data_IF_626758699112
#
_entry.id   IF_626758699112
#
_cell.length_a   1.000
_cell.length_b   1.000
_cell.length_c   1.000
_cell.angle_alpha   90.00
_cell.angle_beta   90.00
_cell.angle_gamma   90.00
#
_symmetry.space_group_name_H-M   'P 1'
#
loop_
_entity.id
_entity.type
_entity.pdbx_description
1 polymer ?
#
# COMPACT_ATOMS: atom_id res chain seq x y z
N UNK A 1 -15.75 0.92 -7.32
CA UNK A 1 -15.47 0.90 -6.24
C UNK A 1 -14.39 2.21 -6.76
N UNK A 2 -13.71 2.98 -6.16
CA UNK A 2 -12.68 3.54 -6.24
C UNK A 2 -11.30 3.02 -5.61
N UNK A 3 -10.27 2.19 -6.32
CA UNK A 3 -9.64 1.48 -5.56
C UNK A 3 -7.96 2.48 -5.47
N UNK A 4 -7.58 2.77 -4.53
CA UNK A 4 -5.91 3.83 -4.33
C UNK A 4 -5.30 2.62 -4.15
N UNK A 5 -3.64 2.57 -4.90
CA UNK A 5 -2.53 1.64 -4.65
C UNK A 5 -1.73 2.71 -4.06
N UNK A 6 -1.13 2.23 -2.84
CA UNK A 6 -0.08 3.33 -2.46
C UNK A 6 1.13 2.28 -2.87
N UNK A 7 2.23 2.81 -3.68
CA UNK A 7 3.64 2.28 -3.95
C UNK A 7 4.37 2.64 -3.77
N UNK A 8 4.72 1.72 -2.80
CA UNK A 8 5.99 2.17 -1.58
C UNK A 8 7.95 1.66 -2.36
N UNK A 9 7.64 1.60 -3.57
CA UNK A 9 8.73 1.29 -4.17
C UNK A 9 9.54 1.99 -4.56
N UNK A 10 11.14 2.30 -4.38
CA UNK A 10 11.82 3.61 -4.80
C UNK A 10 11.99 3.26 -6.02
N UNK A 11 12.12 2.27 -6.88
CA UNK A 11 13.26 1.94 -7.64
C UNK A 11 11.63 2.53 -8.90
N UNK A 12 12.08 2.82 -9.93
CA UNK A 12 10.67 3.07 -11.25
C UNK A 12 10.77 2.01 -11.88
N UNK A 13 10.23 1.39 -12.36
CA UNK A 13 9.10 -0.11 -13.84
C UNK A 13 10.15 -1.19 -12.86
N UNK A 14 10.38 -1.34 -11.18
CA UNK A 14 10.83 -2.23 -10.54
C UNK A 14 9.76 -3.12 -10.64
N UNK A 15 10.62 -4.23 -9.52
CA UNK A 15 9.26 -5.62 -9.60
C UNK A 15 7.79 -5.37 -8.80
N UNK A 16 7.83 -4.71 -8.07
CA UNK A 16 6.68 -4.04 -7.59
C UNK A 16 5.71 -3.01 -8.49
N UNK A 17 6.70 -2.01 -9.04
CA UNK A 17 6.16 -1.15 -9.72
C UNK A 17 5.04 -2.35 -11.19
N UNK A 18 5.47 -3.49 -11.90
CA UNK A 18 5.14 -4.45 -12.50
C UNK A 18 4.04 -5.20 -11.99
N UNK A 19 3.55 -5.69 -10.36
CA UNK A 19 2.90 -6.21 -10.14
C UNK A 19 1.52 -5.22 -9.86
N UNK A 20 1.59 -4.24 -9.37
CA UNK A 20 1.10 -3.01 -9.28
C UNK A 20 0.40 -2.52 -10.61
N UNK A 21 0.34 -2.52 -11.82
CA UNK A 21 0.28 -2.15 -12.66
C UNK A 21 -0.55 -3.22 -13.50
N UNK A 22 -0.03 -4.74 -13.07
CA UNK A 22 -0.87 -6.03 -14.02
C UNK A 22 -1.93 -5.64 -12.50
N UNK A 23 -1.96 -5.56 -11.24
CA UNK A 23 -3.26 -5.75 -10.63
C UNK A 23 -4.30 -4.52 -11.15
N UNK A 24 -3.31 -3.39 -11.58
CA UNK A 24 -4.57 -2.32 -11.88
C UNK A 24 -5.35 -2.25 -13.13
N UNK A 25 -4.31 -2.92 -13.85
CA UNK A 25 -5.00 -3.39 -15.39
C UNK A 25 -6.06 -4.20 -15.39
N UNK A 26 -6.01 -5.40 -14.36
CA UNK A 26 -7.41 -6.18 -14.09
C UNK A 26 -8.22 -5.21 -13.56
N UNK A 27 -8.05 -4.90 -12.28
CA UNK A 27 -8.69 -4.23 -11.52
C UNK A 27 -10.07 -3.17 -12.38
N UNK A 28 -9.05 -2.59 -13.17
CA UNK A 28 -9.61 -1.49 -14.43
C UNK A 28 -10.78 -2.37 -15.31
N UNK A 29 -11.00 -3.64 -15.34
CA UNK A 29 -12.17 -3.36 -15.85
C UNK A 29 -13.22 -3.61 -15.32
N UNK A 30 -13.88 -3.50 -14.42
CA UNK A 30 -14.74 -2.72 -13.42
C UNK A 30 -14.98 -1.72 -12.07
N UNK A 31 -13.47 -1.18 -12.11
CA UNK A 31 -13.24 -0.39 -11.26
C UNK A 31 -12.37 0.79 -11.25
N UNK A 32 -12.60 1.71 -10.64
CA UNK A 32 -12.10 3.40 -10.61
C UNK A 32 -10.14 2.93 -10.18
N UNK A 33 -9.56 2.80 -10.77
CA UNK A 33 -7.66 2.90 -10.12
C UNK A 33 -7.10 3.90 -10.04
N UNK A 34 -6.33 4.11 -8.77
CA UNK A 34 -5.23 5.27 -8.94
C UNK A 34 -4.30 4.53 -8.29
N UNK A 35 -3.06 4.60 -9.01
CA UNK A 35 -1.88 4.32 -8.62
C UNK A 35 -1.13 5.73 -7.83
N UNK A 36 -0.71 5.52 -6.66
CA UNK A 36 0.30 6.94 -6.21
C UNK A 36 1.77 6.29 -5.67
N UNK A 37 2.60 6.69 -6.08
CA UNK A 37 4.04 6.04 -6.18
C UNK A 37 4.75 7.07 -5.09
N UNK A 38 4.85 6.55 -3.57
CA UNK A 38 5.17 7.02 -2.60
C UNK A 38 6.53 7.92 -2.57
N UNK A 39 6.93 7.65 -3.53
CA UNK A 39 8.44 7.82 -3.99
C UNK A 39 8.37 9.51 -4.35
N UNK A 40 7.84 9.86 -5.17
CA UNK A 40 7.10 11.16 -6.06
C UNK A 40 6.40 12.08 -5.03
N UNK A 41 6.29 11.53 -3.58
CA UNK A 41 5.58 12.39 -2.48
C UNK A 41 7.09 13.06 -1.56
N UNK A 42 6.60 14.08 -1.29
CA UNK A 42 7.89 14.45 -0.26
C UNK A 42 6.67 14.29 1.16
N UNK A 43 7.12 12.92 2.13
CA UNK A 43 6.63 12.59 3.08
C UNK A 43 7.70 12.57 4.25
N UNK A 44 7.62 13.42 5.34
CA UNK A 44 8.49 12.83 6.21
C UNK A 44 7.58 12.20 7.28
N UNK A 45 8.87 11.58 8.24
CA UNK A 45 8.44 10.38 9.47
C UNK A 45 7.19 11.13 10.53
N UNK A 46 6.45 10.55 10.97
CA UNK A 46 5.87 10.65 12.16
C UNK A 46 6.58 11.89 13.09
N UNK A 47 6.18 13.14 13.71
CA UNK A 47 7.39 13.30 14.94
C UNK A 47 6.47 12.98 16.38
N UNK A 48 5.72 12.61 16.33
CA UNK A 48 4.81 11.92 17.49
C UNK A 48 4.25 13.34 18.58
N UNK A 49 4.05 14.81 18.00
CA UNK A 49 3.83 15.60 18.64
C UNK A 49 2.31 15.74 18.59
N UNK A 50 1.48 14.61 18.27
CA UNK A 50 0.20 15.05 18.47
C UNK A 50 -0.84 16.47 17.99
N UNK A 51 0.17 17.14 17.50
CA UNK A 51 -0.61 18.46 16.75
C UNK A 51 -2.36 17.89 15.92
N UNK A 52 -1.99 16.76 15.42
CA UNK A 52 -3.33 16.38 14.92
C UNK A 52 -4.43 16.44 15.47
N UNK A 53 -4.17 15.71 16.77
CA UNK A 53 -5.57 15.61 17.79
C UNK A 53 -5.98 16.58 18.47
N UNK A 54 -4.89 17.64 18.50
CA UNK A 54 -5.54 19.43 18.86
C UNK A 54 -5.97 20.45 18.09
N UNK A 55 -6.20 20.15 16.48
CA UNK A 55 -6.63 20.99 15.08
C UNK A 55 -7.31 20.14 14.53
N UNK A 56 -8.12 19.15 14.86
CA UNK A 56 -9.25 18.43 13.84
C UNK A 56 -8.13 17.39 12.89
N UNK A 57 -7.35 16.93 12.89
CA UNK A 57 -6.39 16.06 12.11
C UNK A 57 -5.64 17.21 11.29
N UNK A 58 -5.64 18.18 11.48
CA UNK A 58 -4.66 19.58 10.72
C UNK A 58 -2.72 18.94 11.44
N UNK A 59 -2.38 18.50 10.32
CA UNK A 59 -0.98 18.36 10.45
C UNK A 59 -0.02 19.31 10.59
N UNK A 60 0.93 19.66 11.99
CA UNK A 60 1.83 20.18 11.85
C UNK A 60 3.07 20.29 10.95
N UNK A 61 3.04 19.20 10.38
CA UNK A 61 4.27 19.32 9.01
C UNK A 61 3.30 19.40 8.11
N UNK A 62 3.95 20.36 7.10
CA UNK A 62 3.54 20.91 5.68
C UNK A 62 3.66 20.33 4.67
N UNK A 63 3.33 19.20 4.40
CA UNK A 63 4.16 18.31 2.85
C UNK A 63 3.08 17.42 2.65
N UNK A 64 3.34 16.26 1.37
CA UNK A 64 2.22 15.77 0.78
C UNK A 64 1.29 14.98 1.30
N UNK A 65 1.76 15.16 2.13
CA UNK A 65 0.32 13.82 3.24
C UNK A 65 -0.90 14.31 3.01
N UNK A 66 -1.27 15.31 3.60
CA UNK A 66 -2.62 15.89 3.08
C UNK A 66 -3.31 15.81 1.48
N UNK A 67 -2.39 15.85 0.61
CA UNK A 67 -2.85 15.12 -0.87
C UNK A 67 -2.83 13.81 -0.31
N UNK A 68 -1.78 12.66 0.65
CA UNK A 68 -2.33 11.53 0.44
C UNK A 68 -3.64 10.88 1.07
N UNK A 69 -4.05 11.86 2.31
CA UNK A 69 -5.03 12.07 3.32
C UNK A 69 -6.33 12.12 2.20
N UNK A 70 -6.29 13.08 1.33
CA UNK A 70 -7.52 13.45 0.65
C UNK A 70 -7.53 12.29 -0.43
N UNK A 71 -6.89 11.82 -1.29
CA UNK A 71 -6.52 10.47 -1.71
C UNK A 71 -7.44 9.36 -1.44
N UNK A 72 -6.93 9.08 0.03
CA UNK A 72 -7.74 7.95 0.83
C UNK A 72 -9.25 7.99 1.32
N UNK A 73 -9.38 9.46 1.24
CA UNK A 73 -11.09 9.78 1.63
C UNK A 73 -12.05 9.56 0.68
N UNK A 74 -11.25 9.84 -0.75
CA UNK A 74 -12.01 8.97 -1.70
C UNK A 74 -11.84 7.53 -2.44
N UNK A 75 -10.94 6.30 -1.46
CA UNK A 75 -10.99 5.38 -1.48
C UNK A 75 -11.61 4.81 -1.01
N UNK A 76 -12.27 3.64 -1.88
CA UNK A 76 -13.40 2.40 -1.13
C UNK A 76 -12.09 1.05 -0.71
N UNK A 77 -11.40 1.23 -1.04
CA UNK A 77 -10.25 0.30 -1.18
C UNK A 77 -8.69 0.80 -1.20
N UNK A 78 -8.03 -0.13 -0.05
CA UNK A 78 -6.87 0.57 -0.53
C UNK A 78 -5.90 -0.50 -0.64
N UNK A 79 -4.74 -1.01 -1.60
CA UNK A 79 -4.06 -1.48 -2.02
C UNK A 79 -2.38 -0.98 -1.37
N UNK A 80 -1.71 -1.52 -0.10
CA UNK A 80 -0.43 -1.50 0.01
C UNK A 80 0.07 -2.55 -0.84
N UNK A 81 1.20 -1.71 -1.79
CA UNK A 81 2.43 -2.04 -2.46
C UNK A 81 3.92 -1.97 -2.57
N UNK A 82 4.72 -2.79 -1.81
CA UNK A 82 6.04 -2.96 -1.29
C UNK A 82 7.04 -3.64 -1.64
N UNK A 83 8.35 -3.59 -2.10
CA UNK A 83 9.14 -4.33 -1.90
C UNK A 83 9.76 -4.58 0.02
N UNK A 84 9.71 -5.72 0.25
CA UNK A 84 10.40 -6.07 1.70
C UNK A 84 11.86 -5.93 1.54
N UNK A 85 12.36 -5.03 2.30
CA UNK A 85 13.58 -4.38 3.06
C UNK A 85 13.33 -4.70 4.44
N UNK A 86 14.61 -5.51 4.59
CA UNK A 86 14.92 -6.28 6.23
C UNK A 86 13.66 -6.82 6.94
N UNK A 87 12.70 -7.50 6.22
CA UNK A 87 11.89 -8.27 6.73
C UNK A 87 10.62 -7.11 6.86
N UNK A 88 10.70 -6.13 6.55
CA UNK A 88 9.77 -4.55 6.81
C UNK A 88 8.54 -4.06 5.25
N UNK A 89 7.83 -3.45 5.74
CA UNK A 89 7.76 -2.44 4.15
C UNK A 89 8.94 -1.48 4.10
N UNK A 90 8.65 -1.21 2.85
CA UNK A 90 9.75 0.28 2.27
C UNK A 90 9.86 1.22 3.50
N UNK A 91 10.56 2.13 3.86
CA UNK A 91 10.86 3.01 4.36
C UNK A 91 9.91 3.95 4.23
N UNK A 92 9.65 4.41 3.40
CA UNK A 92 8.62 5.20 2.53
C UNK A 92 7.15 4.87 2.49
N UNK A 93 6.63 3.78 2.35
CA UNK A 93 5.40 3.05 2.67
C UNK A 93 5.35 3.37 4.22
N UNK A 94 6.23 3.03 4.85
CA UNK A 94 5.87 2.96 6.31
C UNK A 94 6.00 4.06 6.73
N UNK A 95 6.08 5.11 6.40
CA UNK A 95 6.64 6.95 6.86
C UNK A 95 4.70 7.23 6.70
N UNK A 96 4.26 6.81 5.34
CA UNK A 96 2.58 7.59 4.67
C UNK A 96 2.12 6.47 6.02
N UNK A 97 2.05 5.46 6.47
CA UNK A 97 1.02 4.31 6.98
C UNK A 97 1.60 4.90 8.87
N UNK A 98 2.46 4.90 9.25
CA UNK A 98 2.46 5.79 10.46
C UNK A 98 1.66 6.92 10.75
N UNK A 99 1.58 7.55 9.81
CA UNK A 99 0.99 9.08 9.70
C UNK A 99 -0.17 9.02 9.73
N UNK A 100 -1.00 7.54 9.21
CA UNK A 100 -2.49 7.21 9.60
C UNK A 100 -2.88 6.94 10.58
N UNK A 101 -1.92 7.55 11.81
CA UNK A 101 -2.18 7.60 13.49
C UNK A 101 -3.28 9.07 13.54
N UNK A 102 -3.60 9.50 12.48
CA UNK A 102 -3.59 10.80 12.66
C UNK A 102 -5.23 11.03 12.29
N UNK A 103 -6.29 11.76 13.48
CA UNK A 103 -7.69 11.28 13.29
C UNK A 103 -8.69 11.20 12.17
N UNK A 104 -7.79 12.22 11.29
CA UNK A 104 -8.35 12.32 9.81
C UNK A 104 -8.71 10.61 9.47
N UNK A 105 -8.01 9.40 9.75
CA UNK A 105 -8.63 7.98 9.37
C UNK A 105 -9.98 7.99 9.60
N UNK A 106 -10.86 8.72 10.67
CA UNK A 106 -11.74 8.31 11.12
C UNK A 106 -12.85 8.89 10.00
N UNK A 107 -12.62 9.90 9.00
CA UNK A 107 -13.26 10.22 7.68
C UNK A 107 -13.28 9.15 6.54
N UNK A 108 -12.12 8.56 6.49
CA UNK A 108 -11.90 7.65 5.52
C UNK A 108 -12.77 6.47 5.15
N UNK A 109 -13.50 6.28 4.10
CA UNK A 109 -14.64 5.45 3.10
C UNK A 109 -13.60 4.11 3.01
N UNK A 110 -12.45 3.94 3.16
CA UNK A 110 -12.01 2.59 3.06
C UNK A 110 -12.50 1.65 3.98
N UNK A 111 -12.86 0.40 3.30
CA UNK A 111 -13.44 -0.61 3.67
C UNK A 111 -13.07 -2.31 3.74
N UNK A 112 -11.86 -1.78 2.27
CA UNK A 112 -11.05 -2.97 2.03
C UNK A 112 -9.84 -2.94 1.84
N UNK A 113 -8.92 -3.67 2.09
CA UNK A 113 -7.41 -3.37 2.44
C UNK A 113 -6.79 -4.88 1.87
N UNK A 114 -6.24 -4.07 0.67
CA UNK A 114 -5.21 -5.45 -0.01
C UNK A 114 -3.66 -5.56 -0.02
N UNK A 115 -2.98 -6.54 -0.27
CA UNK A 115 -1.48 -6.54 0.12
C UNK A 115 -0.42 -7.27 -1.27
N UNK A 116 0.29 -6.41 -1.70
CA UNK A 116 1.28 -6.81 -2.56
C UNK A 116 2.71 -6.82 -2.31
N UNK A 117 3.25 -7.91 -2.02
CA UNK A 117 4.75 -7.71 -1.53
C UNK A 117 5.63 -8.75 -2.52
N UNK A 118 7.22 -7.87 -3.10
CA UNK A 118 7.80 -8.50 -3.34
C UNK A 118 8.89 -8.51 -2.67
N UNK A 119 10.10 -9.51 -2.49
CA UNK A 119 11.14 -10.06 -1.86
C UNK A 119 12.20 -10.86 -2.75
N UNK A 120 13.55 -10.42 -2.43
CA UNK A 120 14.50 -10.99 -2.96
C UNK A 120 15.04 -12.24 -2.56
N UNK A 121 15.12 -12.66 -1.48
CA UNK A 121 14.56 -13.84 -0.42
C UNK A 121 13.81 -14.96 -1.04
N UNK A 122 13.94 -16.24 -1.09
CA UNK A 122 12.96 -17.36 -0.78
C UNK A 122 12.87 -18.06 0.27
N UNK A 123 12.69 -17.72 1.61
CA UNK A 123 12.53 -17.98 2.73
C UNK A 123 10.89 -18.23 3.44
N UNK A 124 10.31 -19.44 3.59
CA UNK A 124 9.22 -19.22 3.66
C UNK A 124 8.38 -18.14 4.82
N UNK A 125 9.24 -17.61 5.55
CA UNK A 125 8.94 -16.73 6.74
C UNK A 125 9.10 -14.64 6.25
N UNK A 126 9.35 -14.57 4.98
CA UNK A 126 9.64 -13.74 4.37
C UNK A 126 9.04 -12.43 4.78
N UNK A 127 7.98 -13.14 4.72
CA UNK A 127 6.38 -11.67 4.68
C UNK A 127 5.72 -11.85 6.28
N UNK A 128 5.96 -12.97 7.16
CA UNK A 128 5.51 -12.90 8.32
C UNK A 128 5.40 -11.92 9.14
N UNK A 129 6.42 -10.89 9.68
CA UNK A 129 6.21 -9.36 9.74
C UNK A 129 5.20 -8.58 9.53
N UNK A 130 5.23 -8.66 8.17
CA UNK A 130 4.21 -7.55 7.49
C UNK A 130 3.26 -8.13 7.54
N UNK A 131 2.69 -9.78 6.86
CA UNK A 131 1.42 -10.33 7.03
C UNK A 131 0.86 -10.11 8.45
N UNK A 132 1.46 -10.42 9.39
CA UNK A 132 1.31 -9.96 10.75
C UNK A 132 0.65 -8.84 11.27
N UNK A 133 1.34 -7.52 10.95
CA UNK A 133 1.07 -5.91 10.58
C UNK A 133 0.00 -6.18 9.81
N UNK A 134 -0.31 -6.72 8.96
CA UNK A 134 -1.41 -6.32 8.25
C UNK A 134 -2.67 -6.70 8.52
N UNK A 135 -2.79 -7.91 9.32
CA UNK A 135 -4.13 -8.66 10.12
C UNK A 135 -4.37 -7.93 11.30
N UNK A 136 -3.34 -6.78 11.80
CA UNK A 136 -3.67 -6.04 13.05
C UNK A 136 -3.89 -4.88 12.61
N UNK A 137 -3.69 -4.55 11.66
CA UNK A 137 -4.08 -3.39 10.49
C UNK A 137 -5.65 -3.63 10.28
N UNK A 138 -5.99 -4.55 9.52
CA UNK A 138 -7.41 -4.94 9.66
C UNK A 138 -8.37 -4.87 10.49
N UNK A 139 -7.88 -5.69 11.84
CA UNK A 139 -8.39 -6.15 13.15
C UNK A 139 -9.05 -4.53 13.53
N UNK A 140 -7.67 -3.61 13.77
CA UNK A 140 -8.20 -2.31 13.87
C UNK A 140 -8.86 -1.59 13.61
N UNK A 141 -8.90 -1.70 11.95
CA UNK A 141 -9.94 -0.23 11.09
C UNK A 141 -11.00 -1.04 10.84
N UNK A 142 -10.93 -2.27 11.50
CA UNK A 142 -12.46 -3.10 10.85
C UNK A 142 -12.36 -3.13 9.63
N UNK A 143 -11.38 -3.76 8.79
CA UNK A 143 -11.39 -3.61 6.78
C UNK A 143 -11.47 -5.13 7.00
N UNK A 144 -12.21 -5.65 5.42
CA UNK A 144 -12.50 -6.71 5.11
C UNK A 144 -10.58 -6.70 4.50
N UNK A 145 -10.21 -8.38 4.45
CA UNK A 145 -9.14 -8.86 3.85
C UNK A 145 -9.89 -8.51 2.06
N UNK A 146 -8.99 -7.94 1.29
CA UNK A 146 -9.51 -8.03 -0.14
C UNK A 146 -8.06 -8.91 -0.61
N UNK A 147 -7.41 -9.83 -0.38
CA UNK A 147 -6.54 -10.81 -0.72
C UNK A 147 -4.90 -10.20 -0.56
N UNK A 148 -4.42 -10.68 -0.90
CA UNK A 148 -2.56 -10.15 -1.50
C UNK A 148 -1.96 -11.19 -2.43
N UNK A 149 -0.78 -10.39 -2.97
CA UNK A 149 0.17 -11.02 -3.85
C UNK A 149 1.55 -10.89 -3.31
N UNK A 150 2.02 -12.57 -3.03
CA UNK A 150 3.49 -12.35 -2.11
C UNK A 150 4.65 -12.94 -2.98
N UNK A 151 5.39 -11.83 -3.85
CA UNK A 151 6.25 -12.70 -4.34
C UNK A 151 7.95 -12.73 -3.52
N UNK A 152 8.26 -14.31 -3.82
CA UNK A 152 9.84 -14.61 -3.15
C UNK A 152 10.57 -14.80 -4.42
N UNK A 153 12.13 -14.16 -4.13
CA UNK A 153 12.93 -14.64 -5.14
C UNK A 153 13.26 -13.71 -6.17
N UNK A 154 12.60 -12.76 -6.00
CA UNK A 154 12.43 -11.27 -7.05
C UNK A 154 13.09 -10.41 -6.42
N UNK A 155 14.87 -9.79 -6.36
CA UNK A 155 15.96 -8.89 -6.77
C UNK A 155 15.96 -7.99 -7.64
N UNK A 156 16.10 -8.14 -8.79
CA UNK A 156 16.61 -7.49 -10.00
C UNK A 156 15.50 -7.55 -10.73
N UNK A 157 15.62 -6.18 -11.18
CA UNK A 157 14.28 -5.67 -12.63
C UNK A 157 14.01 -6.58 -13.12
N UNK A 158 12.52 -6.76 -13.37
CA UNK A 158 12.43 -8.00 -14.03
C UNK A 158 12.44 -9.56 -13.38
N UNK A 159 12.64 -9.64 -13.00
CA UNK A 159 12.82 -11.01 -12.05
C UNK A 159 11.10 -11.82 -11.48
N UNK A 160 9.90 -10.40 -11.38
CA UNK A 160 9.10 -11.07 -11.52
C UNK A 160 8.21 -11.80 -12.46
N UNK A 161 7.50 -13.16 -12.60
CA UNK A 161 7.60 -14.18 -13.78
C UNK A 161 5.88 -13.62 -14.25
N UNK A 162 5.70 -13.89 -15.37
CA UNK A 162 4.98 -14.11 -15.75
C UNK A 162 3.16 -14.34 -15.26
N UNK A 163 3.43 -15.60 -14.74
CA UNK A 163 2.64 -16.39 -13.42
C UNK A 163 2.37 -15.56 -12.66
N UNK A 164 3.01 -14.66 -11.93
CA UNK A 164 2.91 -14.02 -10.85
C UNK A 164 2.41 -12.53 -11.45
N UNK A 165 2.43 -11.91 -12.50
CA UNK A 165 1.82 -10.66 -13.18
C UNK A 165 0.34 -11.42 -13.61
N UNK A 166 0.05 -12.26 -13.72
CA UNK A 166 -0.95 -13.08 -13.97
C UNK A 166 -1.71 -13.22 -12.84
N UNK A 167 -1.12 -13.69 -11.59
CA UNK A 167 -1.53 -13.86 -9.91
C UNK A 167 -2.37 -12.40 -10.08
N UNK A 168 -1.62 -11.47 -9.98
CA UNK A 168 -2.12 -9.78 -9.64
C UNK A 168 -3.57 -9.68 -10.72
N UNK A 169 -3.06 -9.96 -11.91
CA UNK A 169 -4.50 -9.27 -13.07
C UNK A 169 -5.50 -10.25 -12.51
N UNK A 170 -4.87 -11.67 -12.29
CA UNK A 170 -6.44 -12.10 -12.02
C UNK A 170 -7.23 -11.90 -10.71
N UNK A 171 -6.02 -11.42 -9.85
CA UNK A 171 -6.74 -10.73 -8.38
C UNK A 171 -7.23 -9.56 -8.43
N UNK A 172 -6.37 -8.92 -9.28
CA UNK A 172 -7.42 -7.34 -10.18
C UNK A 172 -9.31 -7.86 -10.51
N UNK A 173 -8.84 -8.43 -11.43
CA UNK A 173 -10.18 -8.36 -12.02
C UNK A 173 -11.46 -9.55 -11.30
N UNK A 174 -10.94 -10.46 -10.65
CA UNK A 174 -11.68 -11.13 -9.28
C UNK A 174 -12.41 -10.31 -8.58
N UNK A 175 -11.83 -9.01 -8.45
CA UNK A 175 -12.79 -7.87 -7.08
C UNK A 175 -14.17 -7.49 -7.63
N UNK A 176 -15.16 -7.48 -6.68
CA UNK A 176 -16.25 -7.56 -6.86
C UNK A 176 -16.94 -6.18 -6.10
#
# INVERSE_FOLDING_TARGET
>A
MNILILSGSPRRGGNTDLLVESFAQGAAAHHQVDILHVRDCKVGPCKGCNACFKSEGVCAQKDDMSYIYEKMNHADMLVLASPVYFYGLSAQLKTVIDRCHNPVRDTFHIKKLGLILVGAATLPQLFDAITTQYRLVLNFFHLEDAGMVLVRGAKDKGDVKEEQLKEAFLWGLSLV
#
